data_IF_397948260622
#
_entry.id   IF_397948260622
#
_cell.length_a   1.000
_cell.length_b   1.000
_cell.length_c   1.000
_cell.angle_alpha   90.00
_cell.angle_beta   90.00
_cell.angle_gamma   90.00
#
_symmetry.space_group_name_H-M   'P 1'
#
loop_
_entity.id
_entity.type
_entity.pdbx_description
1 polymer ?
#
# COMPACT_ATOMS: atom_id res chain seq x y z
N UNK A 1 -7.95 -12.35 -19.77
CA UNK A 1 -9.31 -11.22 -19.50
C UNK A 1 -9.39 -11.02 -18.23
N UNK A 2 -9.24 -10.12 -18.41
CA UNK A 2 -9.66 -8.87 -16.78
C UNK A 2 -10.73 -9.31 -15.95
N UNK A 3 -10.56 -9.71 -14.93
CA UNK A 3 -11.91 -10.44 -14.49
C UNK A 3 -11.87 -9.80 -13.01
N UNK A 4 -11.64 -8.98 -12.84
CA UNK A 4 -11.56 -8.67 -11.23
C UNK A 4 -10.24 -7.25 -11.37
N UNK A 5 -10.41 -6.65 -10.33
CA UNK A 5 -9.68 -5.28 -9.57
C UNK A 5 -9.89 -5.27 -8.57
N UNK A 6 -8.41 -5.29 -7.44
CA UNK A 6 -8.30 -5.43 -5.86
C UNK A 6 -7.80 -4.12 -5.69
N UNK A 7 -8.31 -3.20 -4.77
CA UNK A 7 -7.67 -1.72 -4.12
C UNK A 7 -7.38 -2.30 -2.90
N UNK A 8 -6.63 -1.10 -2.62
CA UNK A 8 -5.60 -1.21 -1.17
C UNK A 8 -4.95 -0.03 -0.59
N UNK A 9 -5.64 0.61 0.12
CA UNK A 9 -5.04 1.94 0.86
C UNK A 9 -4.94 1.95 1.86
N UNK A 10 -3.47 2.67 2.31
CA UNK A 10 -3.41 2.65 3.77
C UNK A 10 -3.27 4.07 3.93
N UNK A 11 -3.02 4.67 5.13
CA UNK A 11 -2.90 6.06 5.53
C UNK A 11 -1.94 6.35 6.78
N UNK A 12 -0.77 7.12 6.78
CA UNK A 12 0.48 7.30 7.41
C UNK A 12 -0.06 8.72 7.87
N UNK A 13 -0.06 8.63 9.44
CA UNK A 13 -0.51 9.84 9.94
C UNK A 13 1.15 10.70 10.86
N UNK A 14 1.74 11.69 10.29
CA UNK A 14 2.74 12.44 11.02
C UNK A 14 2.34 12.95 12.09
N UNK A 15 1.47 13.09 12.91
CA UNK A 15 0.81 13.91 13.41
C UNK A 15 0.90 15.47 13.52
N UNK A 16 0.30 16.48 14.25
CA UNK A 16 0.33 17.68 14.04
C UNK A 16 -0.71 17.75 12.72
N UNK A 17 -1.87 17.70 12.60
CA UNK A 17 -3.09 17.74 11.84
C UNK A 17 -2.72 17.21 10.75
N UNK A 18 -1.48 16.27 10.21
CA UNK A 18 -0.60 16.31 8.40
C UNK A 18 -1.40 14.25 8.60
N UNK A 19 -1.52 14.07 7.47
CA UNK A 19 -1.60 12.89 7.16
C UNK A 19 -1.60 12.84 5.27
N UNK A 20 -0.68 11.45 5.21
CA UNK A 20 -0.72 10.98 3.58
C UNK A 20 -1.93 10.06 3.55
N UNK A 21 -2.37 9.85 2.69
CA UNK A 21 -2.95 8.45 2.19
C UNK A 21 -2.70 8.33 0.83
N UNK A 22 -2.87 6.84 0.43
CA UNK A 22 -1.78 6.21 -0.26
C UNK A 22 -3.47 4.94 -0.66
N UNK A 23 -3.62 5.40 -1.88
CA UNK A 23 -4.52 3.88 -2.26
C UNK A 23 -3.89 3.23 -3.72
N UNK A 24 -4.16 2.23 -3.84
CA UNK A 24 -3.32 1.64 -5.31
C UNK A 24 -4.28 0.75 -5.64
N UNK A 25 -4.74 0.78 -6.87
CA UNK A 25 -5.51 -0.40 -7.43
C UNK A 25 -4.92 -1.09 -8.21
N UNK A 26 -5.07 -2.29 -8.46
CA UNK A 26 -4.23 -3.52 -9.55
C UNK A 26 -5.67 -4.40 -10.30
N UNK A 27 -5.54 -4.67 -11.52
CA UNK A 27 -6.38 -5.72 -12.03
C UNK A 27 -5.59 -6.90 -12.22
N UNK A 28 -6.73 -7.53 -11.72
CA UNK A 28 -6.04 -9.33 -12.05
C UNK A 28 -6.68 -10.22 -12.89
N UNK A 29 -6.06 -10.37 -13.27
CA UNK A 29 -6.13 -11.95 -14.39
C UNK A 29 -7.24 -13.29 -14.25
N UNK A 30 -7.08 -13.75 -14.77
CA UNK A 30 -8.40 -15.21 -14.38
C UNK A 30 -7.17 -16.42 -14.16
N UNK A 31 -5.68 -15.88 -14.00
CA UNK A 31 -4.34 -17.07 -13.55
C UNK A 31 -4.24 -16.78 -12.62
N UNK A 32 -4.19 -15.45 -12.13
CA UNK A 32 -3.88 -14.46 -10.92
C UNK A 32 -4.33 -15.06 -9.53
N UNK A 33 -3.42 -15.24 -8.52
CA UNK A 33 -4.37 -15.76 -7.13
C UNK A 33 -4.27 -14.25 -6.12
N UNK A 34 -5.65 -14.26 -6.01
CA UNK A 34 -6.45 -12.70 -5.42
C UNK A 34 -5.09 -12.58 -4.17
N UNK A 35 -4.87 -13.83 -2.99
CA UNK A 35 -4.48 -13.37 -1.76
C UNK A 35 -2.77 -12.71 -2.23
N UNK A 36 -1.85 -13.47 -3.08
CA UNK A 36 -1.00 -13.52 -3.50
C UNK A 36 -0.91 -11.75 -3.96
N UNK A 37 -1.46 -11.56 -4.99
CA UNK A 37 -1.62 -10.09 -5.35
C UNK A 37 -1.97 -9.00 -4.54
N UNK A 38 -2.86 -9.28 -3.79
CA UNK A 38 -3.02 -8.24 -2.57
C UNK A 38 -1.76 -8.58 -1.47
N UNK A 39 -1.03 -9.29 -1.29
CA UNK A 39 0.09 -9.39 -0.22
C UNK A 39 1.37 -8.45 -0.95
N UNK A 40 1.45 -8.75 -2.37
CA UNK A 40 2.21 -7.96 -3.55
C UNK A 40 1.83 -6.68 -3.07
N UNK A 41 0.33 -5.98 -3.37
CA UNK A 41 -0.05 -4.67 -3.25
C UNK A 41 0.17 -4.24 -2.14
N UNK A 42 0.06 -4.43 -0.82
CA UNK A 42 0.31 -4.05 0.50
C UNK A 42 1.87 -4.31 0.56
N UNK A 43 2.46 -4.85 0.19
CA UNK A 43 4.21 -4.56 0.36
C UNK A 43 4.44 -3.25 -0.24
N UNK A 44 3.93 -2.98 -1.37
CA UNK A 44 3.96 -1.80 -2.94
C UNK A 44 3.54 -0.46 -1.97
N UNK A 45 2.31 -0.71 -1.60
CA UNK A 45 1.70 0.40 -0.89
C UNK A 45 2.86 0.69 0.46
N UNK A 46 2.95 -0.41 1.17
CA UNK A 46 4.33 -0.21 2.54
C UNK A 46 5.79 0.57 1.88
N UNK A 47 5.99 0.38 0.72
CA UNK A 47 7.21 0.62 0.47
C UNK A 47 7.47 1.75 0.09
N UNK A 48 6.15 2.08 -0.69
CA UNK A 48 6.02 3.78 -1.28
C UNK A 48 5.47 4.68 0.39
N UNK A 49 4.90 4.23 1.06
CA UNK A 49 4.79 5.01 2.50
C UNK A 49 6.05 5.05 3.36
N UNK A 50 6.63 4.34 3.25
CA UNK A 50 7.89 3.71 4.30
C UNK A 50 9.29 3.50 3.29
N UNK A 51 9.73 4.34 2.56
CA UNK A 51 11.18 3.89 2.29
C UNK A 51 11.92 3.87 2.92
N UNK A 52 13.03 3.12 2.45
CA UNK A 52 14.47 3.10 2.94
C UNK A 52 15.01 3.85 3.38
N UNK A 53 15.41 5.08 4.39
CA UNK A 53 15.97 6.35 4.45
C UNK A 53 15.49 7.46 5.05
N UNK A 54 13.99 7.43 5.43
CA UNK A 54 12.73 7.94 6.57
C UNK A 54 13.21 7.38 7.47
N UNK A 55 14.39 7.83 8.64
CA UNK A 55 14.11 7.64 10.01
C UNK A 55 12.80 7.77 10.62
N UNK A 56 12.45 6.84 11.16
CA UNK A 56 11.47 6.98 12.32
C UNK A 56 12.12 7.33 13.31
N UNK A 57 11.83 8.85 13.31
CA UNK A 57 12.45 9.51 14.23
C UNK A 57 10.92 9.64 15.53
N UNK A 58 11.37 8.31 15.69
CA UNK A 58 10.63 7.98 17.27
C UNK A 58 11.14 9.10 18.45
N UNK A 59 10.06 9.67 18.54
CA UNK A 59 9.91 11.01 19.54
C UNK A 59 10.02 10.54 20.76
N UNK A 60 10.99 10.48 21.70
CA UNK A 60 11.43 9.78 23.04
C UNK A 60 9.56 10.21 23.92
#
# INVERSE_FOLDING_TARGET
MIYKSISYGRTKNFGNYQSERLDITIELEEVDDPVEELEKLKALVSKQLYPPGEHQTEAF
#
